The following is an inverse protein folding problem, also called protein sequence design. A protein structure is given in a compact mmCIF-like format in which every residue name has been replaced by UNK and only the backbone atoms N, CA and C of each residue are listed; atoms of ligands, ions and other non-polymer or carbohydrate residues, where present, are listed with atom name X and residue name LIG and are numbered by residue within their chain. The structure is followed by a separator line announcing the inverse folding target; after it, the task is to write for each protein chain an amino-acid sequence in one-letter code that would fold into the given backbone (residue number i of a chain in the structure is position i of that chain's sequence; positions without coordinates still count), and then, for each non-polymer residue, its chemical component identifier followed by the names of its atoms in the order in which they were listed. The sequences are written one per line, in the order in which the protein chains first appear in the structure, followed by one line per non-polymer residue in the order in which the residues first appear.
data_IF_159031165584
#
_entry.id   IF_159031165584
#
_cell.length_a   1.000
_cell.length_b   1.000
_cell.length_c   1.000
_cell.angle_alpha   90.00
_cell.angle_beta   90.00
_cell.angle_gamma   90.00
#
_symmetry.space_group_name_H-M   'P 1'
#
loop_
_entity.id
_entity.type
_entity.pdbx_description
1 polymer ?
#
# COMPACT_ATOMS: atom_id res chain seq x y z
N UNK A 1 -14.91 -20.85 -23.32
CA UNK A 1 -14.49 -20.27 -21.85
C UNK A 1 -14.58 -18.26 -22.69
N UNK A 2 -15.30 -17.40 -22.24
CA UNK A 2 -15.25 -16.31 -22.89
C UNK A 2 -13.97 -15.15 -22.26
N UNK A 3 -13.92 -14.98 -22.88
CA UNK A 3 -12.74 -13.84 -22.89
C UNK A 3 -12.60 -12.69 -21.82
N UNK A 4 -13.69 -12.14 -21.19
CA UNK A 4 -14.59 -11.39 -20.64
C UNK A 4 -14.11 -12.20 -19.62
N UNK A 5 -14.86 -13.31 -18.96
CA UNK A 5 -14.68 -14.22 -17.99
C UNK A 5 -13.36 -14.11 -17.23
N UNK A 6 -12.03 -14.36 -18.38
CA UNK A 6 -10.84 -14.73 -17.86
C UNK A 6 -10.50 -13.81 -17.61
N UNK A 7 -10.54 -12.43 -18.10
CA UNK A 7 -9.90 -11.22 -17.87
C UNK A 7 -10.40 -10.16 -16.61
N UNK A 8 -11.65 -10.89 -15.88
CA UNK A 8 -12.21 -10.06 -14.57
C UNK A 8 -12.11 -11.31 -13.68
N UNK A 9 -11.64 -12.99 -14.13
CA UNK A 9 -11.27 -13.66 -12.82
C UNK A 9 -10.01 -13.40 -12.66
N UNK A 10 -8.75 -13.01 -13.73
CA UNK A 10 -7.09 -12.30 -13.22
C UNK A 10 -7.43 -11.23 -12.78
N UNK A 11 -8.42 -10.50 -12.44
CA UNK A 11 -8.50 -9.07 -11.95
C UNK A 11 -8.66 -9.21 -10.86
N UNK A 12 -9.91 -10.27 -10.62
CA UNK A 12 -10.32 -10.43 -9.25
C UNK A 12 -9.11 -11.24 -8.57
N UNK A 13 -8.61 -12.00 -8.98
CA UNK A 13 -7.70 -12.49 -8.09
C UNK A 13 -6.46 -11.59 -7.43
N UNK A 14 -6.14 -10.56 -8.94
CA UNK A 14 -4.52 -9.67 -8.64
C UNK A 14 -5.70 -8.41 -7.29
N UNK A 15 -6.53 -8.23 -7.22
CA UNK A 15 -7.44 -7.30 -6.40
C UNK A 15 -7.65 -8.14 -4.84
N UNK A 16 -7.86 -9.37 -4.91
CA UNK A 16 -7.65 -11.03 -3.61
C UNK A 16 -6.65 -10.64 -3.08
N UNK A 17 -5.09 -10.54 -3.35
CA UNK A 17 -4.14 -10.67 -3.25
C UNK A 17 -3.46 -9.10 -3.24
N UNK A 18 -4.06 -8.11 -3.30
CA UNK A 18 -3.39 -7.03 -2.69
C UNK A 18 -4.23 -6.54 -1.39
N UNK A 19 -5.21 -7.29 -1.35
CA UNK A 19 -6.31 -7.07 0.05
C UNK A 19 -5.31 -7.25 0.75
N UNK A 20 -5.14 -9.05 0.40
CA UNK A 20 -4.66 -9.76 1.64
C UNK A 20 -3.16 -9.12 1.68
N UNK A 21 -2.49 -8.94 0.82
CA UNK A 21 -1.05 -8.05 1.62
C UNK A 21 -1.37 -6.08 1.94
N UNK A 22 -2.38 -5.69 1.81
CA UNK A 22 -2.70 -4.59 2.80
C UNK A 22 -3.22 -5.09 4.22
N UNK A 23 -3.97 -5.98 4.00
CA UNK A 23 -4.66 -6.15 5.44
C UNK A 23 -3.38 -6.88 6.14
N UNK A 24 -2.29 -7.57 5.83
CA UNK A 24 -0.91 -7.69 6.53
C UNK A 24 0.11 -6.90 6.83
N UNK A 25 -0.29 -5.90 6.15
CA UNK A 25 0.26 -4.37 6.26
C UNK A 25 -0.18 -3.81 7.28
N UNK A 26 -1.25 -3.25 6.89
CA UNK A 26 -2.08 -2.24 8.54
C UNK A 26 -1.86 -3.32 9.86
N UNK A 27 -2.12 -4.53 9.76
CA UNK A 27 -1.90 -5.30 11.05
C UNK A 27 -0.29 -5.28 11.46
N UNK A 28 0.71 -5.21 10.59
CA UNK A 28 1.75 -4.90 11.16
C UNK A 28 2.40 -3.65 11.58
N UNK A 29 1.96 -2.46 11.26
CA UNK A 29 1.82 -1.36 11.51
C UNK A 29 0.82 -1.15 12.74
N UNK A 30 -0.28 -1.44 13.10
CA UNK A 30 -1.10 -1.20 14.02
C UNK A 30 -0.32 -1.82 15.05
N UNK A 31 0.67 -3.31 15.00
CA UNK A 31 1.18 -3.47 16.35
C UNK A 31 2.12 -3.07 16.78
N UNK A 32 3.36 -2.42 15.84
CA UNK A 32 4.31 -1.26 16.02
C UNK A 32 3.84 -0.18 16.91
N UNK A 33 2.60 0.64 16.55
CA UNK A 33 2.33 1.76 16.48
C UNK A 33 1.48 1.13 18.47
N UNK A 34 0.67 0.26 18.49
CA UNK A 34 0.36 -0.51 19.77
C UNK A 34 2.27 -0.57 20.89
N UNK A 35 3.04 -0.92 20.28
CA UNK A 35 4.52 -1.05 20.75
C UNK A 35 4.72 0.42 21.17
N UNK A 36 4.78 1.35 20.32
CA UNK A 36 5.66 2.65 20.44
C UNK A 36 4.76 3.06 21.65
N UNK A 37 2.89 3.08 21.15
CA UNK A 37 2.79 3.59 22.57
C UNK A 37 3.04 3.15 23.96
N UNK A 38 3.21 1.79 24.13
CA UNK A 38 3.09 1.32 25.50
C UNK A 38 4.64 1.68 25.78
N UNK A 39 5.31 2.13 24.79
CA UNK A 39 6.35 2.50 25.19
C UNK A 39 6.86 4.05 25.41
N UNK A 40 6.34 4.64 25.11
CA UNK A 40 6.25 6.03 25.00
C UNK A 40 6.58 7.01 26.49
N UNK A 41 7.44 7.69 26.74
CA UNK A 41 7.69 8.69 27.97
C UNK A 41 8.86 7.57 28.59
N UNK A 42 9.32 6.35 28.22
CA UNK A 42 10.50 5.39 29.47
C UNK A 42 11.41 6.08 28.68
N UNK A 43 11.65 4.91 27.46
CA UNK A 43 13.46 4.91 26.87
C UNK A 43 13.12 5.62 25.60
N UNK A 44 13.96 6.24 25.14
CA UNK A 44 14.23 6.70 23.49
C UNK A 44 14.56 5.71 22.89
N UNK A 45 15.83 4.79 23.11
CA UNK A 45 16.43 3.43 22.88
C UNK A 45 15.31 2.80 21.85
N UNK A 46 14.11 1.97 22.42
CA UNK A 46 13.49 1.06 21.87
C UNK A 46 12.69 1.57 20.76
N UNK A 47 11.53 3.53 20.99
CA UNK A 47 11.24 3.67 20.35
C UNK A 47 12.05 4.10 19.17
N UNK A 48 12.99 4.32 18.54
CA UNK A 48 14.09 5.05 17.82
C UNK A 48 14.39 4.02 17.01
N UNK A 49 14.56 2.62 17.68
CA UNK A 49 14.50 0.95 17.12
C UNK A 49 12.86 0.91 16.52
N UNK A 50 12.20 0.60 17.21
CA UNK A 50 10.72 0.39 16.62
C UNK A 50 10.26 1.53 15.26
N UNK A 51 10.28 2.82 15.61
CA UNK A 51 9.97 3.66 14.79
C UNK A 51 11.12 2.94 13.37
N UNK A 52 12.42 3.06 13.55
CA UNK A 52 13.11 2.46 12.24
C UNK A 52 12.47 1.07 11.50
N UNK A 53 12.28 0.31 12.84
CA UNK A 53 11.62 -0.95 11.97
C UNK A 53 10.11 -0.41 11.30
N UNK A 54 9.22 0.53 11.87
CA UNK A 54 7.93 0.52 11.27
C UNK A 54 8.37 1.48 9.74
N UNK A 55 9.32 2.04 9.92
CA UNK A 55 9.82 2.85 8.49
C UNK A 55 10.30 1.69 7.44
N UNK A 56 10.78 1.27 7.33
CA UNK A 56 11.59 -0.10 6.91
C UNK A 56 10.59 -0.74 6.56
N UNK A 57 9.61 -1.32 7.09
CA UNK A 57 8.21 -2.22 6.60
C UNK A 57 7.79 -1.04 5.95
N UNK A 58 7.55 -0.25 5.73
CA UNK A 58 7.13 0.82 4.28
C UNK A 58 7.34 0.65 3.07
N UNK A 59 8.80 -0.12 3.01
CA UNK A 59 9.45 0.73 1.77
C UNK A 59 8.87 -1.42 1.07
N UNK A 60 8.98 -2.42 1.44
CA UNK A 60 8.72 -3.41 0.45
C UNK A 60 7.27 -3.52 0.11
N UNK A 61 6.43 -2.70 0.98
CA UNK A 61 4.86 -3.14 0.66
C UNK A 61 4.68 -1.99 -0.54
N UNK A 62 5.20 -1.23 0.00
CA UNK A 62 4.93 -0.35 -1.33
C UNK A 62 5.97 0.03 -2.51
N UNK A 63 6.80 -0.83 -2.88
CA UNK A 63 7.34 -1.52 -3.82
C UNK A 63 6.25 -2.19 -4.72
N UNK A 64 5.83 -3.55 -3.85
CA UNK A 64 4.70 -4.67 -3.80
C UNK A 64 3.37 -4.62 -4.49
N UNK A 65 3.20 -3.31 -3.77
CA UNK A 65 1.59 -2.32 -4.06
C UNK A 65 1.59 -1.87 -5.13
N UNK A 66 2.87 -0.74 -5.57
CA UNK A 66 3.22 0.06 -7.18
C UNK A 66 3.39 -1.28 -8.08
N UNK A 67 3.73 -2.70 -8.11
CA UNK A 67 3.68 -2.98 -8.99
C UNK A 67 2.61 -4.32 -9.52
N UNK A 68 1.85 -3.93 -8.92
CA UNK A 68 0.15 -4.66 -8.85
C UNK A 68 -0.45 -3.81 -9.31
N UNK A 69 -0.31 -2.65 -9.43
CA UNK A 69 -0.76 -1.34 -10.35
C UNK A 69 -0.52 -1.41 -12.26
N UNK A 70 0.92 -1.46 -12.09
CA UNK A 70 1.62 -2.24 -13.22
C UNK A 70 0.79 -3.42 -13.88
N UNK A 71 0.71 -4.27 -12.79
CA UNK A 71 -0.09 -5.41 -13.63
C UNK A 71 -1.27 -5.29 -14.08
N UNK A 72 -2.10 -4.55 -13.22
CA UNK A 72 -3.90 -4.51 -13.59
C UNK A 72 -3.56 -3.19 -14.83
N UNK A 73 -3.01 -2.66 -14.36
CA UNK A 73 -2.91 -1.16 -16.37
C UNK A 73 -2.13 -2.33 -17.08
N UNK A 74 -1.31 -3.25 -16.99
CA UNK A 74 -0.92 -4.18 -18.39
C UNK A 74 -2.08 -5.05 -18.62
N UNK A 75 -2.87 -5.77 -18.21
CA UNK A 75 -4.11 -6.28 -17.99
C UNK A 75 -5.60 -5.81 -18.60
N UNK A 76 -5.24 -4.47 -18.44
CA UNK A 76 -6.59 -3.64 -18.78
C UNK A 76 -5.79 -3.28 -20.40
N UNK A 77 -4.88 -3.19 -20.54
CA UNK A 77 -4.40 -2.60 -21.90
C UNK A 77 -4.51 -3.63 -22.92
N UNK A 78 -3.81 -5.26 -22.26
CA UNK A 78 -3.92 -6.05 -23.19
C UNK A 78 -5.35 -6.40 -23.59
N UNK A 79 -6.61 -6.13 -22.71
CA UNK A 79 -8.18 -6.29 -22.27
C UNK A 79 -8.26 -5.45 -24.02
N UNK A 80 -8.12 -4.27 -23.68
CA UNK A 80 -8.40 -3.14 -24.96
C UNK A 80 -8.15 -3.36 -25.96
N UNK A 81 -7.08 -3.84 -26.34
CA UNK A 81 -6.61 -4.55 -28.27
C UNK A 81 -7.18 -5.98 -28.19
N UNK A 82 -8.09 -6.65 -27.03
CA UNK A 82 -8.14 -8.17 -27.73
C UNK A 82 -9.55 -7.88 -27.91
N UNK A 83 -10.29 -7.01 -27.07
CA UNK A 83 -11.73 -7.01 -27.95
C UNK A 83 -12.15 -5.87 -28.61
N UNK A 84 -12.29 -5.87 -29.81
CA UNK A 84 -12.45 -5.11 -31.00
C UNK A 84 -13.81 -4.38 -30.69
N UNK A 85 -14.69 -4.64 -30.27
CA UNK A 85 -16.15 -4.00 -29.57
C UNK A 85 -16.21 -4.13 -28.16
N UNK A 86 -15.44 -3.02 -27.93
CA UNK A 86 -15.50 -2.87 -25.90
C UNK A 86 -16.59 -2.34 -25.74
N UNK A 87 -17.81 -1.63 -26.78
CA UNK A 87 -19.48 -1.40 -26.21
C UNK A 87 -20.24 -2.48 -26.27
N UNK A 88 -20.00 -3.58 -26.82
CA UNK A 88 -20.79 -4.93 -26.80
C UNK A 88 -20.47 -5.89 -24.72
N UNK A 89 -19.36 -5.26 -24.73
CA UNK A 89 -19.02 -6.23 -23.58
C UNK A 89 -18.72 -5.01 -22.27
N UNK A 90 -20.09 -5.72 -21.13
CA UNK A 90 -19.49 -5.13 -19.84
C UNK A 90 -18.47 -4.49 -19.70
N UNK A 91 -17.94 -2.61 -18.48
CA UNK A 91 -16.58 -2.61 -18.50
C UNK A 91 -16.15 -3.46 -17.34
N UNK A 92 -15.28 -3.61 -17.62
CA UNK A 92 -14.38 -4.80 -16.36
C UNK A 92 -13.70 -3.85 -15.28
N UNK A 93 -13.51 -2.76 -15.17
CA UNK A 93 -13.21 -2.17 -13.74
C UNK A 93 -14.77 -0.81 -13.90
N UNK A 94 -15.38 -0.45 -12.95
CA UNK A 94 -16.16 0.53 -12.90
C UNK A 94 -15.24 2.13 -12.83
N UNK A 95 -14.13 2.13 -12.79
CA UNK A 95 -13.04 3.14 -12.83
C UNK A 95 -12.30 3.57 -13.28
N UNK A 96 -11.71 3.81 -14.18
CA UNK A 96 -11.09 4.09 -15.60
C UNK A 96 -10.28 5.33 -15.71
N UNK A 97 -10.82 6.57 -15.09
CA UNK A 97 -10.13 7.64 -15.14
C UNK A 97 -10.19 8.41 -13.91
N UNK A 98 -9.97 7.58 -13.14
CA UNK A 98 -9.53 8.95 -11.67
C UNK A 98 -8.40 9.72 -11.97
N UNK A 99 -8.67 11.23 -11.66
CA UNK A 99 -7.58 12.14 -11.96
C UNK A 99 -6.79 11.67 -10.48
N UNK A 100 -7.15 11.10 -9.76
CA UNK A 100 -6.55 10.62 -8.08
C UNK A 100 -6.72 9.50 -8.05
N UNK A 101 -5.66 8.57 -9.10
CA UNK A 101 -5.53 7.24 -9.03
C UNK A 101 -4.61 7.25 -7.83
N UNK A 102 -3.53 8.31 -6.67
CA UNK A 102 -2.80 8.21 -6.44
C UNK A 102 -3.40 8.17 -4.93
N UNK A 103 -4.56 8.90 -4.87
CA UNK A 103 -5.12 8.58 -3.45
C UNK A 103 -5.96 7.31 -3.05
N UNK A 104 -5.85 6.03 -4.45
CA UNK A 104 -6.54 5.07 -4.26
C UNK A 104 -5.81 4.18 -2.77
N UNK A 105 -6.27 3.49 -1.94
CA UNK A 105 -5.61 3.19 -0.91
C UNK A 105 -4.46 2.38 -0.82
N UNK A 106 -4.57 1.26 -1.86
CA UNK A 106 -3.28 0.38 -1.91
C UNK A 106 -2.11 1.40 -2.63
N UNK A 107 -2.14 2.57 -2.92
CA UNK A 107 -1.22 3.10 -3.50
C UNK A 107 -0.49 4.39 -2.49
N UNK A 108 -1.52 4.63 -1.87
CA UNK A 108 -1.34 6.11 -0.88
C UNK A 108 -0.90 5.37 0.94
N UNK A 109 -1.46 4.55 1.27
CA UNK A 109 -1.24 3.90 2.54
C UNK A 109 0.17 3.50 3.33
N UNK A 110 1.17 3.12 2.25
CA UNK A 110 2.38 2.94 2.47
C UNK A 110 3.20 4.17 2.18
N UNK A 111 3.07 5.30 2.14
CA UNK A 111 3.33 6.58 1.88
C UNK A 111 3.30 7.09 3.39
N UNK A 112 1.74 7.27 4.12
CA UNK A 112 0.63 8.23 4.72
C UNK A 112 1.79 7.04 6.12
N UNK A 113 2.21 5.64 6.27
CA UNK A 113 2.65 5.54 7.45
C UNK A 113 4.19 5.47 7.49
N UNK A 114 4.57 5.69 6.46
CA UNK A 114 6.59 5.77 6.10
C UNK A 114 6.26 7.35 6.34
N UNK A 115 5.76 8.37 5.49
CA UNK A 115 5.68 9.68 6.35
C UNK A 115 5.53 10.27 7.88
N UNK A 116 5.16 8.86 8.24
CA UNK A 116 4.21 9.03 10.31
C UNK A 116 5.41 8.60 10.93
N UNK A 117 6.19 7.34 10.58
CA UNK A 117 7.22 7.18 10.69
C UNK A 117 8.55 8.04 10.82
N UNK A 118 8.79 8.64 9.83
CA UNK A 118 9.82 9.65 9.58
C UNK A 118 9.56 10.84 10.37
N UNK A 119 8.25 11.32 10.99
CA UNK A 119 7.74 12.27 11.46
C UNK A 119 7.79 12.24 12.95
N UNK A 120 7.36 10.65 12.87
CA UNK A 120 8.22 10.06 14.42
C UNK A 120 9.96 10.34 14.89
N UNK A 121 10.29 9.95 14.08
CA UNK A 121 12.13 9.66 14.25
C UNK A 121 12.51 10.85 14.27
N UNK A 122 12.12 11.79 13.44
CA UNK A 122 12.35 13.36 13.67
C UNK A 122 12.16 13.79 15.01
N UNK A 123 11.02 13.68 15.64
CA UNK A 123 10.84 14.00 16.86
C UNK A 123 11.33 13.14 17.97
N UNK A 124 11.78 12.07 17.99
CA UNK A 124 13.14 11.33 18.54
C UNK A 124 14.14 12.03 19.01
N UNK A 125 14.39 12.01 17.53
CA UNK A 125 15.74 12.48 17.44
C UNK A 125 16.21 13.95 18.34
N UNK A 126 15.08 14.59 17.90
CA UNK A 126 15.22 16.25 18.61
C UNK A 126 14.98 16.16 20.20
N UNK A 127 14.27 14.98 20.43
CA UNK A 127 14.68 14.78 21.98
C UNK A 127 15.74 13.96 22.73
N UNK A 128 16.14 13.19 21.75
CA UNK A 128 17.80 12.94 21.83
C UNK A 128 18.31 13.73 22.29
N UNK A 129 18.90 14.73 21.36
CA UNK A 129 19.53 15.73 21.88
C UNK A 129 19.50 16.81 22.51
N UNK A 130 18.41 16.83 23.25
CA UNK A 130 18.05 17.90 24.41
C UNK A 130 18.32 16.91 25.62
N UNK A 131 18.44 15.68 25.71
CA UNK A 131 18.37 14.88 27.32
C UNK A 131 20.20 14.72 27.18
N UNK A 132 20.92 15.20 26.26
CA UNK A 132 22.48 14.92 26.60
C UNK A 132 23.00 16.40 26.95
#
# INVERSE_FOLDING_TARGET
MDKSEVYRDLIRHENELTNHRLSWFILMQAVLFAGLGTMWGKDVTPLLILSAVGFVVCIPFGYVLSLNDAAISSLLARWSKDCDNQESHPPLIGFDKAKFVWLLPWNSVPYIFGCTWIGILWLLCTRYQVGT
#
